data_IF_201398368037
#
_entry.id   IF_201398368037
#
_cell.length_a   1.000
_cell.length_b   1.000
_cell.length_c   1.000
_cell.angle_alpha   90.00
_cell.angle_beta   90.00
_cell.angle_gamma   90.00
#
_symmetry.space_group_name_H-M   'P 1'
#
loop_
_entity.id
_entity.type
_entity.pdbx_description
1 polymer ?
#
# COMPACT_ATOMS: atom_id res chain seq x y z
N UNK A 1 34.46 57.64 44.17
CA UNK A 1 36.11 58.34 43.10
C UNK A 1 36.72 57.42 43.07
N UNK A 2 37.73 58.20 41.90
CA UNK A 2 38.54 57.49 40.55
C UNK A 2 37.63 57.11 39.26
N UNK A 3 38.16 58.03 38.38
CA UNK A 3 38.73 58.60 38.08
C UNK A 3 39.85 57.22 36.95
N UNK A 4 40.13 57.04 35.62
CA UNK A 4 40.00 57.60 34.73
C UNK A 4 40.82 57.23 33.56
N UNK A 5 40.43 57.10 32.21
CA UNK A 5 41.05 57.60 30.71
C UNK A 5 42.15 56.44 30.68
N UNK A 6 42.23 56.71 28.97
CA UNK A 6 42.91 56.86 28.06
C UNK A 6 43.76 55.55 27.46
N UNK A 7 43.94 55.26 26.08
CA UNK A 7 43.42 55.11 25.20
C UNK A 7 44.36 54.93 24.34
N UNK A 8 43.95 53.99 22.90
CA UNK A 8 44.16 53.67 21.68
C UNK A 8 45.31 53.32 21.52
N UNK A 9 45.47 52.25 20.13
CA UNK A 9 46.20 51.87 19.00
C UNK A 9 46.52 50.78 18.22
N UNK A 10 45.98 50.48 17.07
CA UNK A 10 47.06 49.63 16.73
C UNK A 10 45.74 48.74 16.01
N UNK A 11 44.70 48.47 14.91
CA UNK A 11 44.84 48.29 13.62
C UNK A 11 45.84 47.38 12.82
N UNK A 12 45.22 46.71 12.26
CA UNK A 12 46.06 45.67 10.94
C UNK A 12 46.33 44.69 10.87
N UNK A 13 45.65 43.61 10.83
CA UNK A 13 45.76 42.64 9.59
C UNK A 13 44.43 42.07 10.01
N UNK A 14 43.63 41.79 8.53
CA UNK A 14 42.69 40.89 8.08
C UNK A 14 42.46 41.07 6.41
N UNK A 15 43.46 40.72 5.82
CA UNK A 15 43.07 40.50 4.74
C UNK A 15 43.07 39.24 4.01
N UNK A 16 41.94 38.54 2.90
CA UNK A 16 42.28 37.96 2.26
C UNK A 16 42.20 36.21 3.11
N UNK A 17 40.56 35.37 2.74
CA UNK A 17 40.31 34.59 3.00
C UNK A 17 39.05 34.75 1.72
N UNK A 18 39.02 34.73 0.48
CA UNK A 18 38.13 34.90 -0.39
C UNK A 18 37.43 33.31 -0.61
N UNK A 19 36.43 33.00 0.09
CA UNK A 19 35.54 32.12 0.79
C UNK A 19 34.85 32.35 -1.19
N UNK A 20 34.83 31.20 -2.22
CA UNK A 20 33.96 31.33 -3.27
C UNK A 20 32.82 30.58 -2.67
N UNK A 21 32.22 31.36 -2.25
CA UNK A 21 31.00 30.72 -2.44
C UNK A 21 30.22 31.13 -3.86
N UNK A 22 30.00 29.68 -4.29
CA UNK A 22 29.66 29.51 -5.54
C UNK A 22 28.08 29.83 -5.30
N UNK A 23 27.69 30.82 -6.13
CA UNK A 23 26.39 31.30 -5.88
C UNK A 23 25.42 30.26 -6.33
N UNK A 24 25.35 28.93 -5.69
CA UNK A 24 24.07 28.26 -6.44
C UNK A 24 22.74 28.89 -6.54
N UNK A 25 22.58 29.59 -7.66
CA UNK A 25 21.11 29.98 -8.09
C UNK A 25 20.21 29.58 -7.16
N UNK A 26 19.70 30.27 -6.20
CA UNK A 26 18.64 30.28 -5.06
C UNK A 26 17.72 30.38 -6.39
N UNK A 27 16.81 29.01 -6.48
CA UNK A 27 15.84 28.15 -6.66
C UNK A 27 14.51 28.81 -5.82
N UNK A 28 13.42 29.89 -5.99
CA UNK A 28 12.71 30.00 -5.26
C UNK A 28 12.22 28.55 -4.64
N UNK A 29 12.22 29.06 -3.19
CA UNK A 29 11.37 27.50 -2.79
C UNK A 29 9.84 27.43 -3.40
N UNK A 30 10.31 26.13 -3.54
CA UNK A 30 9.34 25.74 -4.79
C UNK A 30 7.55 25.97 -3.80
N UNK A 31 6.58 26.76 -4.35
CA UNK A 31 5.06 27.21 -4.11
C UNK A 31 4.24 25.86 -4.04
N UNK A 32 3.34 25.66 -2.59
CA UNK A 32 2.41 24.62 -1.87
C UNK A 32 1.59 24.17 -3.59
N UNK A 33 1.30 25.07 -4.21
CA UNK A 33 0.86 24.71 -5.46
C UNK A 33 1.36 23.99 -6.63
N UNK A 34 3.02 23.88 -6.16
CA UNK A 34 3.96 23.20 -7.25
C UNK A 34 3.76 21.56 -6.79
N UNK A 35 2.97 21.10 -5.65
CA UNK A 35 2.66 19.65 -4.84
C UNK A 35 1.11 19.31 -5.22
N UNK A 36 1.62 18.34 -6.44
CA UNK A 36 -0.03 17.79 -6.47
C UNK A 36 -0.45 17.35 -4.90
N UNK A 37 -2.04 16.89 -4.79
CA UNK A 37 -2.19 16.02 -3.52
C UNK A 37 -2.16 15.06 -3.77
N UNK A 38 -2.22 13.95 -2.25
CA UNK A 38 -1.57 13.20 -2.35
C UNK A 38 -2.74 11.70 -2.98
N UNK A 39 -3.55 12.35 -2.48
CA UNK A 39 -5.44 11.88 -2.89
C UNK A 39 -5.66 12.17 -3.90
N UNK A 40 -5.89 11.28 -4.87
CA UNK A 40 -7.40 12.09 -6.24
C UNK A 40 -8.01 11.22 -6.00
N UNK A 41 -9.61 11.88 -6.71
CA UNK A 41 -10.57 11.04 -6.82
C UNK A 41 -10.68 10.30 -8.50
N UNK A 42 -10.98 8.80 -8.32
CA UNK A 42 -11.14 8.13 -9.34
C UNK A 42 -12.23 8.34 -10.33
N UNK A 43 -11.93 7.79 -11.86
CA UNK A 43 -12.77 8.93 -12.60
C UNK A 43 -13.93 7.30 -12.74
N UNK A 44 -15.01 7.31 -13.58
CA UNK A 44 -15.73 6.32 -13.56
C UNK A 44 -15.65 5.17 -13.70
N UNK A 45 -14.87 5.11 -15.13
CA UNK A 45 -14.13 4.00 -16.08
C UNK A 45 -13.16 3.12 -14.36
N UNK A 46 -12.56 3.77 -14.02
CA UNK A 46 -11.86 3.07 -12.77
C UNK A 46 -12.54 2.87 -11.92
N UNK A 47 -13.58 3.69 -11.19
CA UNK A 47 -14.28 3.19 -10.39
C UNK A 47 -15.14 1.46 -10.63
N UNK A 48 -15.68 1.84 -12.26
CA UNK A 48 -16.30 0.63 -13.00
C UNK A 48 -15.22 -0.75 -12.68
N UNK A 49 -14.23 -0.52 -13.09
CA UNK A 49 -13.03 -1.47 -13.24
C UNK A 49 -12.73 -1.94 -12.10
N UNK A 50 -12.63 -0.54 -10.68
CA UNK A 50 -12.03 -1.52 -9.25
C UNK A 50 -13.67 -2.49 -8.84
N UNK A 51 -15.06 -2.22 -9.05
CA UNK A 51 -16.18 -2.59 -8.74
C UNK A 51 -16.43 -3.72 -9.09
N UNK A 52 -16.34 -4.20 -10.88
CA UNK A 52 -17.21 -4.98 -11.70
C UNK A 52 -16.13 -5.13 -12.90
N UNK A 53 -15.72 -4.00 -13.49
CA UNK A 53 -15.53 -4.82 -15.42
C UNK A 53 -14.06 -4.97 -15.22
N UNK A 54 -12.94 -4.46 -14.77
CA UNK A 54 -11.47 -5.33 -14.63
C UNK A 54 -11.31 -6.42 -13.99
N UNK A 55 -10.30 -7.19 -14.71
CA UNK A 55 -9.88 -8.47 -14.33
C UNK A 55 -10.02 -9.17 -13.02
N UNK A 56 -9.44 -8.47 -11.88
CA UNK A 56 -9.43 -8.10 -10.44
C UNK A 56 -10.47 -7.52 -9.82
N UNK A 57 -11.37 -7.13 -10.56
CA UNK A 57 -12.57 -6.56 -9.53
C UNK A 57 -12.67 -7.09 -7.79
N UNK A 58 -13.46 -6.32 -7.53
CA UNK A 58 -14.04 -6.93 -6.12
C UNK A 58 -14.91 -7.66 -5.94
N UNK A 59 -15.97 -7.89 -7.14
CA UNK A 59 -16.77 -8.91 -7.67
C UNK A 59 -16.65 -9.91 -7.94
N UNK A 60 -15.18 -9.81 -8.52
CA UNK A 60 -14.63 -11.21 -9.46
C UNK A 60 -13.93 -11.87 -8.68
N UNK A 61 -13.44 -11.38 -7.68
CA UNK A 61 -12.32 -11.60 -6.31
C UNK A 61 -13.43 -12.51 -5.39
N UNK A 62 -14.65 -11.95 -5.17
CA UNK A 62 -15.26 -12.53 -4.25
C UNK A 62 -15.82 -13.91 -4.84
N UNK A 63 -16.72 -13.79 -6.13
CA UNK A 63 -16.82 -15.34 -6.50
C UNK A 63 -15.93 -16.05 -6.71
N UNK A 64 -14.43 -15.77 -7.06
CA UNK A 64 -13.21 -16.49 -7.11
C UNK A 64 -13.23 -17.43 -5.89
N UNK A 65 -13.27 -16.20 -4.83
CA UNK A 65 -13.05 -16.87 -3.42
C UNK A 65 -14.05 -17.84 -3.02
N UNK A 66 -15.09 -17.47 -3.37
CA UNK A 66 -16.37 -18.22 -2.99
C UNK A 66 -16.82 -19.86 -3.26
N UNK A 67 -15.94 -19.93 -4.84
CA UNK A 67 -16.04 -21.33 -5.61
C UNK A 67 -15.06 -22.01 -5.12
N UNK A 68 -14.12 -21.46 -4.15
CA UNK A 68 -13.02 -22.55 -3.39
C UNK A 68 -13.46 -22.93 -1.99
N UNK A 69 -14.62 -22.13 -1.77
CA UNK A 69 -14.77 -22.00 -0.12
C UNK A 69 -16.27 -23.14 0.14
N UNK A 70 -17.00 -22.76 -1.23
CA UNK A 70 -18.32 -24.23 -0.67
C UNK A 70 -17.62 -25.08 -1.21
N UNK A 71 -18.51 -26.49 -0.28
CA UNK A 71 -18.06 -27.69 -0.59
C UNK A 71 -19.31 -28.63 -1.02
N UNK A 72 -20.67 -27.84 -0.75
CA UNK A 72 -21.93 -28.17 -0.85
C UNK A 72 -22.63 -28.13 -2.35
N UNK A 73 -22.94 -29.63 -3.39
CA UNK A 73 -23.49 -29.11 -4.83
C UNK A 73 -24.50 -28.19 -4.33
N UNK A 74 -25.71 -27.84 -4.42
CA UNK A 74 -26.43 -26.64 -3.54
C UNK A 74 -25.87 -25.05 -3.61
N UNK A 75 -24.84 -25.12 -2.84
CA UNK A 75 -24.04 -23.60 -2.68
C UNK A 75 -23.30 -23.69 -3.93
N UNK A 76 -22.83 -24.83 -4.34
CA UNK A 76 -21.52 -24.19 -6.00
C UNK A 76 -22.95 -23.94 -6.75
N UNK A 77 -24.24 -24.30 -7.26
CA UNK A 77 -25.03 -24.11 -8.23
C UNK A 77 -25.54 -22.25 -7.59
N UNK A 78 -25.49 -22.10 -6.63
CA UNK A 78 -25.51 -20.50 -6.49
C UNK A 78 -24.48 -19.95 -6.63
N UNK A 79 -23.35 -20.18 -6.56
CA UNK A 79 -21.99 -19.79 -6.89
C UNK A 79 -21.60 -19.99 -8.41
N UNK A 80 -22.50 -20.39 -9.25
CA UNK A 80 -22.45 -20.92 -10.25
C UNK A 80 -23.03 -20.31 -11.18
N UNK A 81 -24.63 -19.54 -10.67
CA UNK A 81 -25.63 -18.37 -10.51
C UNK A 81 -24.43 -17.15 -10.34
N UNK A 82 -23.70 -16.56 -9.52
CA UNK A 82 -22.93 -16.02 -9.54
C UNK A 82 -21.78 -15.42 -10.43
N UNK A 83 -21.44 -16.56 -10.43
CA UNK A 83 -20.41 -16.59 -12.10
C UNK A 83 -21.56 -16.41 -13.19
N UNK A 84 -22.01 -17.12 -13.97
CA UNK A 84 -23.06 -16.90 -14.84
C UNK A 84 -23.93 -15.02 -14.69
N UNK A 85 -23.95 -14.81 -13.61
CA UNK A 85 -24.25 -13.17 -13.71
C UNK A 85 -23.05 -12.35 -13.65
N UNK A 86 -21.27 -13.07 -13.28
CA UNK A 86 -20.64 -12.32 -14.08
C UNK A 86 -20.28 -12.67 -15.78
N UNK A 87 -20.68 -13.41 -16.10
CA UNK A 87 -20.27 -13.92 -16.97
C UNK A 87 -21.14 -13.12 -18.40
N UNK A 88 -22.37 -13.33 -18.12
CA UNK A 88 -23.73 -12.36 -18.78
C UNK A 88 -23.24 -10.86 -18.74
N UNK A 89 -22.80 -10.46 -17.43
CA UNK A 89 -22.12 -9.45 -17.44
C UNK A 89 -20.80 -8.93 -18.08
N UNK A 90 -20.48 -9.88 -18.33
CA UNK A 90 -18.63 -9.73 -19.30
C UNK A 90 -18.68 -8.68 -20.35
N UNK A 91 -20.30 -8.52 -20.79
CA UNK A 91 -20.03 -6.94 -22.11
C UNK A 91 -19.27 -5.43 -21.40
N UNK A 92 -18.91 -5.28 -20.23
CA UNK A 92 -18.79 -4.35 -19.55
C UNK A 92 -20.01 -3.80 -19.00
N UNK A 93 -20.58 -3.17 -17.28
CA UNK A 93 -21.50 -2.58 -17.32
C UNK A 93 -21.42 -1.24 -17.30
N UNK A 94 -22.29 -0.60 -18.01
CA UNK A 94 -21.84 0.71 -19.05
C UNK A 94 -21.87 1.82 -17.92
N UNK A 95 -22.49 1.83 -16.54
CA UNK A 95 -22.69 2.88 -15.64
C UNK A 95 -22.70 2.50 -14.41
N UNK A 96 -22.57 2.95 -13.35
CA UNK A 96 -22.77 3.19 -11.93
C UNK A 96 -23.64 2.63 -10.87
N UNK A 97 -24.99 2.98 -11.89
CA UNK A 97 -26.33 2.41 -11.64
C UNK A 97 -25.96 0.77 -11.64
N UNK A 98 -25.76 0.86 -13.03
CA UNK A 98 -25.89 -0.93 -13.36
C UNK A 98 -25.04 -1.77 -12.50
N UNK A 99 -23.97 -1.12 -12.01
CA UNK A 99 -22.86 -1.86 -11.21
C UNK A 99 -23.32 -2.00 -10.07
N UNK A 100 -24.00 -0.99 -9.47
CA UNK A 100 -24.74 -0.98 -8.63
C UNK A 100 -25.99 -2.07 -7.92
N UNK A 101 -26.60 -2.28 -9.38
CA UNK A 101 -27.80 -3.54 -9.88
C UNK A 101 -27.12 -4.60 -9.37
N UNK A 102 -25.91 -5.01 -10.34
CA UNK A 102 -25.97 -5.89 -10.58
C UNK A 102 -24.65 -6.60 -8.97
N UNK A 103 -23.81 -5.60 -8.17
CA UNK A 103 -23.89 -6.22 -7.06
C UNK A 103 -24.83 -6.24 -5.83
N UNK A 104 -25.96 -5.63 -6.08
CA UNK A 104 -27.47 -6.00 -5.20
C UNK A 104 -27.78 -7.39 -6.07
N UNK A 105 -28.03 -7.75 -7.19
CA UNK A 105 -28.04 -8.96 -7.48
C UNK A 105 -27.43 -10.25 -6.61
N UNK A 106 -26.40 -9.70 -6.59
CA UNK A 106 -24.40 -10.88 -6.15
C UNK A 106 -25.14 -10.77 -4.53
N UNK A 107 -25.51 -8.97 -3.91
CA UNK A 107 -25.83 -9.70 -2.87
C UNK A 107 -26.83 -10.75 -2.25
N UNK A 108 -27.93 -10.36 -2.60
CA UNK A 108 -29.46 -11.14 -2.77
C UNK A 108 -28.73 -12.78 -2.94
N UNK A 109 -27.85 -13.25 -3.74
CA UNK A 109 -27.53 -14.27 -3.82
C UNK A 109 -26.93 -15.23 -2.80
N UNK A 110 -25.96 -13.91 -2.75
CA UNK A 110 -25.15 -14.27 -1.15
C UNK A 110 -25.89 -15.09 0.12
N UNK A 111 -27.38 -13.85 0.22
CA UNK A 111 -28.21 -14.11 1.46
C UNK A 111 -29.13 -15.66 0.70
N UNK A 112 -29.33 -15.91 -0.23
CA UNK A 112 -29.68 -17.51 -0.64
C UNK A 112 -28.45 -18.69 0.28
N UNK A 113 -27.39 -18.46 0.18
CA UNK A 113 -26.51 -19.29 0.82
C UNK A 113 -26.90 -19.74 2.12
N UNK A 114 -26.92 -20.84 2.50
CA UNK A 114 -27.31 -21.32 4.29
C UNK A 114 -26.16 -20.35 4.89
N UNK A 115 -26.68 -19.98 5.92
CA UNK A 115 -26.07 -19.21 7.14
C UNK A 115 -24.76 -20.09 7.39
N UNK A 116 -23.12 -19.80 7.51
CA UNK A 116 -22.69 -20.29 7.66
C UNK A 116 -22.85 -20.25 9.50
N UNK A 117 -22.00 -20.61 10.32
CA UNK A 117 -22.11 -20.60 11.61
C UNK A 117 -21.50 -19.38 12.10
N UNK A 118 -20.94 -18.87 11.11
CA UNK A 118 -19.75 -17.34 11.48
C UNK A 118 -20.38 -16.42 10.44
N UNK A 119 -21.35 -16.45 10.13
CA UNK A 119 -22.32 -15.43 9.26
C UNK A 119 -21.50 -14.87 8.05
N UNK A 120 -20.52 -15.54 7.62
CA UNK A 120 -19.72 -15.26 6.48
C UNK A 120 -20.34 -14.57 5.49
N UNK A 121 -21.45 -15.43 4.61
CA UNK A 121 -21.90 -15.06 3.47
C UNK A 121 -22.53 -13.58 3.81
N UNK A 122 -23.36 -13.12 5.20
CA UNK A 122 -23.93 -12.18 5.70
C UNK A 122 -23.01 -10.89 5.58
N UNK A 123 -22.07 -11.21 6.12
CA UNK A 123 -21.00 -10.13 6.38
C UNK A 123 -20.41 -9.95 4.91
N UNK A 124 -19.95 -10.73 4.21
CA UNK A 124 -19.90 -10.26 2.39
C UNK A 124 -20.98 -9.21 1.62
N UNK A 125 -22.38 -10.42 2.03
CA UNK A 125 -23.84 -9.15 1.53
C UNK A 125 -23.69 -7.83 1.98
N UNK A 126 -23.19 -7.44 3.16
CA UNK A 126 -23.15 -6.17 3.99
C UNK A 126 -21.81 -5.73 3.49
N UNK A 127 -20.40 -6.10 3.14
CA UNK A 127 -19.69 -5.13 2.57
C UNK A 127 -20.14 -5.08 1.37
N UNK A 128 -21.05 -5.69 0.47
CA UNK A 128 -21.32 -5.43 -1.01
C UNK A 128 -22.24 -4.56 -0.93
N UNK A 129 -23.05 -4.29 0.08
CA UNK A 129 -24.33 -3.21 0.39
C UNK A 129 -23.23 -2.13 0.63
N UNK A 130 -22.61 -1.92 1.20
CA UNK A 130 -21.07 -0.72 1.45
C UNK A 130 -20.93 -0.06 -0.20
N UNK A 131 -19.86 -0.85 -0.27
CA UNK A 131 -19.46 -0.96 -1.64
C UNK A 131 -20.23 -0.39 -3.26
N UNK A 132 -21.78 -0.80 -2.85
CA UNK A 132 -22.68 -0.69 -4.43
C UNK A 132 -23.31 0.93 -3.48
N UNK A 133 -23.11 1.34 -2.65
CA UNK A 133 -23.43 2.78 -2.00
C UNK A 133 -22.88 3.59 -1.79
N UNK A 134 -21.48 3.33 -2.29
CA UNK A 134 -19.97 4.77 -2.06
C UNK A 134 -20.27 4.88 -3.50
N UNK A 135 -20.00 6.54 -2.73
CA UNK A 135 -20.36 7.59 -4.24
C UNK A 135 -19.19 8.01 -4.47
N UNK A 136 -18.25 8.53 -3.59
CA UNK A 136 -16.80 9.01 -4.08
C UNK A 136 -15.74 7.79 -3.40
N UNK A 137 -15.05 7.81 -4.59
CA UNK A 137 -13.74 6.78 -4.70
C UNK A 137 -13.01 7.39 -5.15
N UNK A 138 -11.43 6.98 -3.87
CA UNK A 138 -10.21 8.24 -4.03
C UNK A 138 -9.32 7.02 -4.22
N UNK A 139 -7.57 7.35 -4.52
CA UNK A 139 -6.79 6.90 -4.76
C UNK A 139 -5.34 7.43 -4.82
N UNK A 140 -4.23 6.50 -4.44
CA UNK A 140 -3.18 7.48 -4.12
C UNK A 140 -2.68 8.04 -5.29
N UNK A 141 -2.71 9.68 -5.63
CA UNK A 141 -2.44 10.02 -6.82
C UNK A 141 -0.40 9.83 -7.34
N UNK A 142 -0.29 8.58 -7.54
CA UNK A 142 0.70 7.96 -8.34
C UNK A 142 1.88 8.33 -9.66
N UNK A 143 0.96 9.46 -9.73
CA UNK A 143 1.75 9.95 -11.06
C UNK A 143 2.12 11.14 -11.03
N UNK A 144 1.71 11.90 -9.83
CA UNK A 144 2.01 12.84 -9.52
C UNK A 144 3.67 12.99 -8.68
N UNK A 145 3.81 11.43 -8.03
CA UNK A 145 5.02 10.99 -7.03
C UNK A 145 6.18 11.01 -8.08
N UNK A 146 7.29 11.11 -8.15
CA UNK A 146 8.41 10.91 -8.50
C UNK A 146 8.77 9.09 -8.14
N UNK A 147 9.48 8.57 -8.59
CA UNK A 147 10.55 7.85 -7.71
C UNK A 147 11.52 8.19 -7.45
N UNK A 148 11.94 8.19 -6.38
CA UNK A 148 13.55 8.74 -6.32
C UNK A 148 14.57 7.59 -5.54
N UNK A 149 15.89 7.88 -5.88
CA UNK A 149 16.62 6.94 -5.57
C UNK A 149 17.25 7.67 -4.14
N UNK A 150 18.05 6.67 -3.18
CA UNK A 150 18.93 7.05 -2.05
C UNK A 150 20.18 7.54 -2.65
N UNK A 151 20.62 8.19 -1.57
CA UNK A 151 21.57 8.36 -2.10
C UNK A 151 23.22 7.29 -2.04
N UNK A 152 24.03 7.09 -2.53
CA UNK A 152 24.68 6.04 -2.64
C UNK A 152 25.34 5.72 -1.69
N UNK A 153 25.06 4.38 -0.66
CA UNK A 153 25.25 4.23 0.87
C UNK A 153 26.11 3.51 0.42
N UNK A 154 27.61 3.85 1.25
CA UNK A 154 28.81 2.55 1.67
C UNK A 154 28.55 1.50 1.89
N UNK A 155 28.80 0.46 1.30
CA UNK A 155 28.73 -0.34 2.37
C UNK A 155 30.06 -1.04 2.52
N UNK A 156 30.52 -0.79 4.03
CA UNK A 156 32.07 -1.51 4.39
C UNK A 156 32.09 -3.00 4.24
N UNK A 157 33.51 -3.44 4.46
CA UNK A 157 33.65 -4.45 4.58
C UNK A 157 33.30 -5.28 5.94
N UNK A 158 33.34 -4.65 6.41
CA UNK A 158 32.67 -5.01 8.22
C UNK A 158 31.09 -5.37 8.21
N UNK A 159 30.46 -4.98 7.18
CA UNK A 159 29.18 -5.12 7.34
C UNK A 159 28.53 -6.22 7.08
N UNK A 160 29.91 -6.88 5.76
CA UNK A 160 29.54 -7.68 4.87
C UNK A 160 29.90 -9.14 5.78
N UNK A 161 29.60 -9.28 7.21
CA UNK A 161 29.95 -10.43 8.16
C UNK A 161 29.75 -11.44 7.54
N UNK A 162 29.94 -12.58 6.96
CA UNK A 162 30.00 -13.33 6.14
C UNK A 162 31.39 -13.65 5.66
N UNK A 163 31.53 -15.09 5.02
CA UNK A 163 33.07 -15.24 4.69
C UNK A 163 32.45 -14.98 2.99
N UNK A 164 33.51 -14.04 2.53
CA UNK A 164 33.21 -13.56 1.24
C UNK A 164 34.08 -15.07 0.11
N UNK A 165 33.09 -15.70 -0.26
CA UNK A 165 34.17 -16.69 -1.14
C UNK A 165 34.93 -16.33 -2.30
N UNK A 166 36.21 -16.49 -1.48
CA UNK A 166 37.37 -16.36 -2.63
C UNK A 166 37.33 -16.83 -4.00
N UNK A 167 36.97 -16.00 -4.96
CA UNK A 167 36.97 -16.49 -6.24
C UNK A 167 38.40 -17.64 -6.49
N UNK A 168 37.48 -18.82 -6.78
CA UNK A 168 38.48 -19.90 -7.49
C UNK A 168 39.15 -20.06 -8.43
N UNK A 169 39.37 -18.63 -8.74
CA UNK A 169 39.48 -18.95 -10.77
C UNK A 169 41.31 -18.21 -10.57
N UNK A 170 42.01 -19.19 -10.24
CA UNK A 170 43.30 -18.79 -9.70
C UNK A 170 43.67 -20.37 -9.75
N UNK A 171 43.47 -21.62 -10.00
CA UNK A 171 43.70 -23.18 -9.89
C UNK A 171 43.60 -23.89 -11.31
N UNK A 172 43.25 -23.03 -12.40
CA UNK A 172 43.21 -23.80 -13.69
C UNK A 172 43.95 -23.10 -14.45
N UNK A 173 45.47 -23.22 -14.82
CA UNK A 173 46.26 -23.09 -15.58
C UNK A 173 47.39 -23.59 -15.65
N UNK A 174 46.99 -25.20 -15.49
CA UNK A 174 48.53 -26.19 -15.13
C UNK A 174 47.98 -27.55 -15.14
N UNK A 175 47.42 -28.20 -16.58
CA UNK A 175 47.29 -29.30 -17.23
C UNK A 175 46.72 -29.71 -18.50
N UNK A 176 47.29 -28.83 -19.43
CA UNK A 176 47.07 -29.21 -21.20
C UNK A 176 48.08 -29.01 -21.95
N UNK A 177 49.10 -29.54 -22.32
CA UNK A 177 50.12 -30.04 -23.27
C UNK A 177 50.94 -31.49 -23.00
N UNK A 178 50.53 -32.50 -23.36
CA UNK A 178 50.96 -33.75 -23.72
C UNK A 178 49.94 -34.34 -25.74
N UNK A 179 50.23 -33.77 -26.36
CA UNK A 179 50.48 -34.69 -27.78
C UNK A 179 51.59 -33.73 -28.69
N UNK A 180 52.99 -33.59 -29.08
CA UNK A 180 53.11 -34.43 -29.95
C UNK A 180 52.88 -34.16 -31.49
N UNK A 181 53.62 -33.40 -32.21
CA UNK A 181 54.01 -33.14 -33.37
C UNK A 181 55.21 -32.76 -33.51
N UNK A 182 56.24 -33.44 -34.80
CA UNK A 182 57.63 -33.58 -34.95
C UNK A 182 58.33 -31.92 -35.42
N UNK A 183 59.64 -32.45 -35.28
CA UNK A 183 60.57 -31.35 -36.62
C UNK A 183 60.91 -30.18 -36.92
N UNK A 184 61.78 -29.28 -36.53
CA UNK A 184 62.80 -29.10 -37.32
C UNK A 184 64.02 -28.30 -36.08
N UNK A 185 65.19 -28.25 -36.77
CA UNK A 185 66.23 -28.00 -35.88
C UNK A 185 66.53 -26.20 -35.70
N UNK A 186 67.39 -25.85 -35.19
CA UNK A 186 68.38 -24.80 -34.86
C UNK A 186 68.54 -23.86 -33.70
N UNK A 187 69.58 -24.69 -32.92
CA UNK A 187 70.24 -23.88 -31.81
C UNK A 187 70.38 -22.57 -31.16
N UNK A 188 70.71 -22.67 -29.68
CA UNK A 188 71.34 -21.38 -29.14
C UNK A 188 70.70 -20.39 -28.41
N UNK A 189 70.50 -20.93 -27.19
CA UNK A 189 71.22 -20.90 -25.84
C UNK A 189 70.30 -19.70 -24.99
N UNK A 190 69.80 -19.76 -23.61
CA UNK A 190 70.42 -18.78 -22.57
C UNK A 190 69.42 -18.34 -21.68
N UNK A 191 69.17 -19.49 -20.61
CA UNK A 191 68.33 -19.06 -19.02
C UNK A 191 68.89 -17.88 -18.43
N UNK A 192 68.53 -17.16 -17.32
CA UNK A 192 68.37 -17.90 -15.88
C UNK A 192 66.62 -17.47 -15.47
N UNK A 193 66.14 -18.26 -14.47
CA UNK A 193 66.41 -18.38 -13.21
C UNK A 193 65.86 -17.26 -12.75
N UNK A 194 64.67 -16.82 -11.97
CA UNK A 194 64.34 -16.12 -10.54
C UNK A 194 62.94 -16.26 -10.15
N UNK A 195 63.39 -16.91 -8.39
CA UNK A 195 62.93 -16.63 -7.54
C UNK A 195 61.59 -16.31 -7.05
N UNK A 196 60.88 -17.55 -6.34
CA UNK A 196 60.59 -17.58 -5.04
C UNK A 196 60.37 -16.80 -4.50
N UNK A 197 59.70 -15.15 -4.77
CA UNK A 197 59.46 -14.42 -3.18
C UNK A 197 57.71 -14.64 -2.63
N UNK A 198 58.18 -15.38 -1.79
CA UNK A 198 56.74 -15.57 -0.44
C UNK A 198 57.38 -14.60 0.32
N UNK A 199 56.51 -13.10 -0.10
CA UNK A 199 56.27 -12.18 0.70
C UNK A 199 54.42 -12.12 0.88
N UNK A 200 54.53 -12.59 2.29
CA UNK A 200 53.40 -12.73 3.28
C UNK A 200 52.62 -11.09 3.05
N UNK A 201 52.34 -10.31 1.99
CA UNK A 201 51.33 -9.36 2.10
C UNK A 201 50.11 -9.76 2.90
N UNK A 202 50.56 -9.64 4.17
CA UNK A 202 49.36 -9.06 5.08
C UNK A 202 49.18 -8.25 4.79
N UNK A 203 48.01 -7.72 4.14
CA UNK A 203 47.21 -6.75 3.10
C UNK A 203 45.99 -6.84 4.52
N UNK A 204 46.69 -5.80 5.50
CA UNK A 204 45.33 -5.62 6.88
C UNK A 204 44.35 -4.71 5.83
N UNK A 205 43.43 -5.48 5.25
CA UNK A 205 42.60 -5.19 4.13
C UNK A 205 41.49 -4.20 4.95
N UNK A 206 41.95 -3.21 4.42
CA UNK A 206 41.15 -1.74 5.37
C UNK A 206 39.75 -1.56 5.17
N UNK A 207 39.45 -1.97 6.60
CA UNK A 207 37.86 -2.34 6.59
C UNK A 207 37.25 -0.97 6.85
N UNK A 208 37.61 0.44 6.61
CA UNK A 208 37.15 1.33 6.61
C UNK A 208 36.82 2.12 4.86
N UNK A 209 37.29 1.19 4.13
CA UNK A 209 37.19 1.64 2.90
C UNK A 209 35.56 0.74 2.35
N UNK A 210 34.95 1.62 1.81
CA UNK A 210 33.52 0.96 1.02
C UNK A 210 33.94 -0.02 0.01
N UNK A 211 33.43 -0.93 0.40
CA UNK A 211 33.86 -2.08 -0.34
C UNK A 211 32.75 -1.96 -1.80
N UNK A 212 31.63 -1.48 -1.70
CA UNK A 212 30.34 -2.05 -2.65
C UNK A 212 29.68 -0.58 -2.45
N UNK A 213 28.80 0.52 -3.51
CA UNK A 213 28.38 1.41 -2.81
C UNK A 213 27.12 0.96 -3.24
N UNK A 214 25.59 0.78 -2.47
CA UNK A 214 24.55 0.23 -2.80
C UNK A 214 23.34 1.28 -2.84
N UNK A 215 23.05 1.49 -4.22
CA UNK A 215 21.96 2.79 -4.39
C UNK A 215 20.34 2.21 -4.17
N UNK A 216 19.47 2.56 -3.72
CA UNK A 216 18.15 2.27 -3.36
C UNK A 216 16.83 2.85 -4.76
N UNK A 217 16.37 2.21 -5.34
CA UNK A 217 15.29 3.13 -6.03
C UNK A 217 14.14 2.95 -4.80
N UNK A 218 13.58 4.09 -4.75
CA UNK A 218 12.02 3.59 -3.97
C UNK A 218 11.04 3.78 -5.31
N UNK A 219 10.12 3.34 -5.23
CA UNK A 219 9.22 3.85 -6.48
C UNK A 219 8.13 4.84 -6.06
N UNK A 220 7.75 5.65 -6.44
CA UNK A 220 6.43 6.92 -6.20
C UNK A 220 5.39 6.31 -5.31
N UNK A 221 4.69 4.96 -5.17
CA UNK A 221 3.66 4.32 -4.65
C UNK A 221 4.46 4.57 -3.52
N UNK A 222 5.59 3.93 -3.08
CA UNK A 222 6.02 4.14 -1.96
C UNK A 222 6.57 5.27 -1.21
N UNK A 223 7.12 6.15 -1.91
CA UNK A 223 7.62 7.35 -1.71
C UNK A 223 6.23 7.78 -0.54
N UNK A 224 5.09 7.98 -1.63
CA UNK A 224 3.98 8.18 -1.44
C UNK A 224 3.27 8.15 0.16
N UNK A 225 3.24 6.81 -0.07
CA UNK A 225 2.76 5.78 1.01
C UNK A 225 3.79 5.91 2.61
N UNK A 226 4.51 6.15 2.67
CA UNK A 226 5.51 6.77 3.37
C UNK A 226 5.51 8.23 3.95
N UNK A 227 4.97 9.05 3.22
CA UNK A 227 4.31 10.20 3.23
C UNK A 227 3.73 10.30 4.14
N UNK A 228 2.34 9.66 3.28
CA UNK A 228 0.95 9.60 4.43
C UNK A 228 1.42 8.83 5.52
N UNK A 229 2.45 7.83 5.97
CA UNK A 229 2.60 7.05 6.49
C UNK A 229 3.34 8.45 8.01
N UNK A 230 4.16 9.28 7.57
CA UNK A 230 4.71 10.41 8.00
C UNK A 230 3.79 11.23 8.75
N UNK A 231 2.81 11.80 7.54
CA UNK A 231 1.71 12.68 7.88
C UNK A 231 0.71 11.90 9.76
N UNK A 232 0.40 10.65 9.60
CA UNK A 232 0.01 10.10 10.56
C UNK A 232 1.30 10.27 11.70
N UNK A 233 2.47 9.82 11.28
CA UNK A 233 3.18 9.71 12.40
C UNK A 233 3.50 10.99 13.05
N UNK A 234 4.10 11.71 12.62
CA UNK A 234 3.93 13.10 12.78
C UNK A 234 2.75 13.90 13.68
N UNK A 235 1.72 13.28 13.93
CA UNK A 235 0.50 13.18 14.72
C UNK A 235 0.62 11.52 15.95
N UNK A 236 1.83 11.95 16.34
CA UNK A 236 2.26 11.50 17.40
C UNK A 236 0.77 11.43 18.72
N UNK A 237 -0.08 10.59 17.97
CA UNK A 237 -1.18 10.51 18.86
C UNK A 237 -1.52 9.14 18.79
N UNK A 238 -2.26 8.51 19.92
CA UNK A 238 -2.97 7.10 20.22
C UNK A 238 -4.15 7.47 19.10
N UNK A 239 -4.23 7.13 17.80
CA UNK A 239 -5.40 8.27 17.33
C UNK A 239 -5.76 6.61 16.63
N UNK A 240 -6.79 6.00 16.90
CA UNK A 240 -7.59 5.06 16.30
C UNK A 240 -6.93 4.78 14.26
N UNK A 241 -6.92 3.86 13.81
CA UNK A 241 -6.53 3.32 12.90
C UNK A 241 -7.74 4.49 11.70
N UNK A 242 -7.62 5.43 11.17
CA UNK A 242 -8.95 6.46 10.20
C UNK A 242 -8.89 5.67 9.08
N UNK A 243 -8.14 5.31 8.55
CA UNK A 243 -8.24 4.07 7.43
C UNK A 243 -9.58 3.14 7.38
N UNK A 244 -9.87 2.54 8.53
CA UNK A 244 -11.24 1.89 8.90
C UNK A 244 -12.49 2.79 8.24
N UNK A 245 -12.58 4.22 8.66
CA UNK A 245 -13.85 4.85 8.35
C UNK A 245 -13.50 5.16 6.90
N UNK A 246 -12.50 5.47 5.77
CA UNK A 246 -12.14 5.96 4.54
C UNK A 246 -12.27 4.49 3.86
N UNK A 247 -11.65 3.36 4.10
CA UNK A 247 -11.89 2.55 3.55
C UNK A 247 -12.40 1.12 3.68
N UNK A 248 -13.24 0.24 3.00
CA UNK A 248 -13.94 -0.75 2.91
C UNK A 248 -13.13 -1.64 2.83
N UNK A 249 -13.00 -2.63 3.79
CA UNK A 249 -12.62 -3.72 4.14
C UNK A 249 -12.80 -4.55 2.74
N UNK A 250 -11.92 -5.60 2.12
CA UNK A 250 -12.24 -6.68 0.99
C UNK A 250 -13.09 -7.82 1.33
N UNK A 251 -14.11 -7.76 0.29
CA UNK A 251 -15.57 -8.92 0.61
C UNK A 251 -14.95 -10.35 0.73
N UNK A 252 -13.92 -10.18 0.30
CA UNK A 252 -13.26 -12.01 0.63
C UNK A 252 -12.49 -12.30 1.30
N UNK A 253 -11.91 -11.07 2.35
CA UNK A 253 -11.95 -11.20 4.24
C UNK A 253 -12.42 -11.40 5.02
N UNK A 254 -13.69 -11.76 4.33
CA UNK A 254 -15.21 -12.29 5.32
C UNK A 254 -14.75 -13.65 5.16
N UNK A 255 -14.05 -14.50 4.58
CA UNK A 255 -13.66 -16.00 4.20
C UNK A 255 -12.47 -16.16 5.01
N UNK A 256 -11.77 -14.94 5.71
CA UNK A 256 -10.21 -15.34 5.65
C UNK A 256 -10.48 -14.46 7.24
N UNK A 257 -10.67 -15.51 8.47
CA UNK A 257 -10.73 -15.04 10.17
C UNK A 257 -11.55 -16.12 10.62
N UNK A 258 -10.82 -15.98 12.20
CA UNK A 258 -11.75 -16.80 12.99
C UNK A 258 -12.60 -16.27 14.02
N UNK A 259 -13.33 -14.97 13.94
CA UNK A 259 -13.73 -14.25 14.64
C UNK A 259 -15.17 -14.22 13.63
N UNK A 260 -15.54 -14.22 14.22
CA UNK A 260 -17.59 -14.57 13.45
C UNK A 260 -18.41 -13.46 13.41
N UNK A 261 -18.48 -13.25 11.94
CA UNK A 261 -20.06 -12.33 11.93
C UNK A 261 -21.00 -12.56 12.68
N UNK A 262 -21.61 -11.45 13.28
CA UNK A 262 -22.61 -12.13 14.16
C UNK A 262 -23.55 -10.58 14.21
N UNK A 263 -25.17 -10.77 14.61
CA UNK A 263 -26.14 -9.64 14.90
C UNK A 263 -25.76 -8.62 15.45
N UNK A 264 -24.96 -8.52 16.35
CA UNK A 264 -24.21 -7.59 17.57
C UNK A 264 -22.97 -7.01 16.86
N UNK A 265 -22.32 -7.30 15.92
CA UNK A 265 -20.97 -7.01 15.06
C UNK A 265 -22.10 -6.19 14.21
N UNK A 266 -23.22 -6.75 13.52
CA UNK A 266 -24.21 -5.83 12.28
C UNK A 266 -24.55 -4.52 13.22
N UNK A 267 -25.44 -4.82 14.45
CA UNK A 267 -26.32 -3.56 15.19
C UNK A 267 -24.77 -2.59 15.63
N UNK A 268 -23.22 -3.04 16.15
CA UNK A 268 -22.23 -2.36 16.50
C UNK A 268 -22.29 -1.35 14.66
N UNK A 269 -21.94 -2.26 14.12
CA UNK A 269 -21.53 -1.26 12.19
C UNK A 269 -22.78 -0.23 12.20
N UNK A 270 -24.06 -0.65 12.60
CA UNK A 270 -25.38 0.04 12.03
C UNK A 270 -25.01 1.43 13.29
N UNK A 271 -25.02 1.56 14.41
CA UNK A 271 -24.65 2.63 15.12
C UNK A 271 -23.82 3.40 15.11
N UNK A 272 -22.30 2.99 14.08
CA UNK A 272 -21.13 3.58 13.60
C UNK A 272 -21.92 4.24 12.72
N UNK A 273 -22.32 3.88 11.86
CA UNK A 273 -22.49 4.49 10.47
C UNK A 273 -23.80 5.12 10.30
N UNK A 274 -24.61 5.29 11.70
CA UNK A 274 -25.76 6.05 12.17
C UNK A 274 -25.21 7.33 13.13
N UNK A 275 -24.48 6.65 13.79
CA UNK A 275 -23.97 7.89 14.60
C UNK A 275 -22.75 9.12 13.87
N UNK A 276 -22.91 10.55 13.62
CA UNK A 276 -22.69 11.32 13.12
C UNK A 276 -21.41 11.46 13.76
N UNK A 277 -20.95 11.75 14.97
CA UNK A 277 -20.01 11.74 16.16
C UNK A 277 -18.88 9.94 15.77
N UNK A 278 -19.51 8.91 15.29
CA UNK A 278 -18.67 8.09 15.38
C UNK A 278 -18.19 7.82 13.89
N UNK A 279 -18.35 8.33 13.30
CA UNK A 279 -18.67 8.25 11.47
C UNK A 279 -17.11 8.77 11.55
N UNK A 280 -16.67 9.84 11.98
CA UNK A 280 -15.24 10.60 12.02
C UNK A 280 -14.17 9.56 12.96
N UNK A 281 -14.14 8.70 13.31
CA UNK A 281 -13.37 7.50 14.05
C UNK A 281 -13.06 6.13 13.22
N UNK A 282 -12.21 5.57 13.46
CA UNK A 282 -11.90 4.29 13.15
C UNK A 282 -13.32 3.24 13.51
N UNK A 283 -13.20 2.19 12.62
CA UNK A 283 -14.31 1.01 12.96
C UNK A 283 -14.33 0.74 14.21
N UNK A 284 -15.56 0.12 15.37
CA UNK A 284 -15.05 -0.01 16.55
C UNK A 284 -14.14 -1.29 16.17
N UNK A 285 -13.44 -2.10 16.97
CA UNK A 285 -12.64 -3.15 17.46
C UNK A 285 -13.63 -4.54 16.85
N UNK A 286 -14.38 -4.76 17.32
CA UNK A 286 -15.43 -5.95 17.20
C UNK A 286 -15.58 -6.21 15.74
N UNK A 287 -15.88 -4.31 14.69
CA UNK A 287 -15.93 -4.57 13.60
C UNK A 287 -14.86 -5.23 12.45
N UNK A 288 -13.83 -4.33 13.14
CA UNK A 288 -12.67 -4.69 12.45
C UNK A 288 -12.31 -5.69 12.40
N UNK A 289 -12.63 -7.00 13.52
CA UNK A 289 -11.78 -7.97 13.59
C UNK A 289 -12.83 -9.00 12.99
N UNK A 290 -14.19 -8.49 12.62
CA UNK A 290 -15.32 -9.46 11.85
C UNK A 290 -15.05 -9.30 10.31
N UNK A 291 -14.45 -8.01 10.14
CA UNK A 291 -13.64 -7.78 8.60
C UNK A 291 -12.34 -7.79 8.56
N UNK A 292 -11.72 -8.72 8.95
CA UNK A 292 -10.06 -8.79 9.08
C UNK A 292 -9.80 -8.35 7.41
N UNK A 293 -8.67 -7.05 7.65
CA UNK A 293 -7.85 -6.79 6.18
C UNK A 293 -7.25 -8.36 5.86
N UNK A 294 -7.39 -8.53 5.24
CA UNK A 294 -6.64 -9.80 4.54
C UNK A 294 -5.36 -8.73 4.37
N UNK A 295 -4.29 -9.79 4.71
CA UNK A 295 -2.46 -8.83 4.40
C UNK A 295 -3.14 -8.82 3.17
N UNK A 296 -2.75 -7.52 2.45
CA UNK A 296 -3.05 -7.09 1.45
C UNK A 296 -2.05 -7.82 0.63
N UNK A 297 -0.67 -7.98 0.93
CA UNK A 297 0.58 -8.49 0.26
C UNK A 297 -0.12 -9.97 -0.08
N UNK A 298 -0.88 -10.93 0.64
CA UNK A 298 -1.08 -11.92 0.34
C UNK A 298 -2.01 -12.85 -1.10
N UNK A 299 -2.52 -11.53 -1.34
CA UNK A 299 -3.65 -11.77 -2.58
C UNK A 299 -3.64 -10.55 -3.75
N UNK A 300 -1.81 -10.22 -3.57
CA UNK A 300 -2.03 -9.27 -4.69
C UNK A 300 -0.40 -9.73 -5.32
N UNK A 301 -0.69 -9.80 -6.55
CA UNK A 301 1.15 -10.28 -7.07
C UNK A 301 2.05 -9.24 -6.22
N UNK A 302 3.51 -9.77 -6.51
CA UNK A 302 4.30 -8.95 -6.02
C UNK A 302 5.13 -7.67 -7.02
N UNK A 303 4.38 -7.50 -7.49
CA UNK A 303 4.80 -6.06 -8.17
C UNK A 303 3.85 -4.98 -7.36
N UNK A 304 5.01 -4.48 -6.40
CA UNK A 304 5.16 -3.68 -5.81
C UNK A 304 4.07 -2.01 -6.18
N UNK A 305 4.45 -1.81 -8.09
CA UNK A 305 4.31 -1.49 -8.48
C UNK A 305 3.03 -1.07 -8.90
N UNK A 306 1.82 -1.39 -8.56
CA UNK A 306 0.52 -1.66 -8.14
C UNK A 306 -0.26 -1.96 -6.91
N UNK A 307 0.31 -1.16 -5.82
CA UNK A 307 -0.58 -0.78 -4.62
C UNK A 307 -1.23 -0.15 -4.56
N UNK A 308 -2.64 0.12 -5.47
CA UNK A 308 -3.36 1.32 -5.58
C UNK A 308 -4.49 0.95 -4.15
N UNK A 309 -3.96 1.86 -3.02
CA UNK A 309 -4.52 1.93 -1.95
C UNK A 309 -6.09 2.70 -2.50
N UNK A 310 -7.06 2.10 -2.42
CA UNK A 310 -8.18 2.87 -3.07
C UNK A 310 -8.97 3.27 -1.63
N UNK A 311 -9.68 4.08 -1.60
CA UNK A 311 -10.23 5.02 -0.42
C UNK A 311 -12.16 4.52 -0.58
N UNK A 312 -13.29 4.63 0.15
CA UNK A 312 -14.40 4.85 -0.40
C UNK A 312 -14.79 4.14 0.74
N UNK A 313 -15.79 4.79 1.06
CA UNK A 313 -17.14 4.54 2.26
C UNK A 313 -18.55 5.15 2.11
N UNK A 314 -19.82 4.94 2.38
CA UNK A 314 -20.41 5.86 2.70
C UNK A 314 -20.84 6.67 3.40
N UNK A 315 -19.72 6.36 4.90
CA UNK A 315 -19.48 7.15 5.55
C UNK A 315 -18.30 8.40 5.58
N UNK A 316 -17.67 8.60 4.11
CA UNK A 316 -17.18 9.31 3.87
C UNK A 316 -17.68 9.90 2.97
N UNK A 317 -18.63 9.78 2.21
CA UNK A 317 -19.27 10.26 1.19
C UNK A 317 -20.07 11.25 1.77
N UNK A 318 -20.65 10.84 3.19
CA UNK A 318 -21.65 11.69 4.21
C UNK A 318 -20.46 12.94 4.62
N UNK A 319 -19.05 12.31 5.47
CA UNK A 319 -18.47 13.85 5.37
C UNK A 319 -18.01 14.70 4.66
N UNK A 320 -17.95 14.11 3.32
CA UNK A 320 -18.16 15.23 1.95
C UNK A 320 -19.45 15.67 1.20
N UNK A 321 -20.59 15.38 2.10
CA UNK A 321 -22.16 16.00 1.63
C UNK A 321 -22.94 14.91 0.72
N UNK A 322 -22.30 14.04 0.71
CA UNK A 322 -23.36 12.88 -0.26
C UNK A 322 -24.41 11.84 0.96
N UNK A 323 -25.13 12.10 1.08
CA UNK A 323 -25.91 11.46 2.22
C UNK A 323 -26.89 10.48 1.71
N UNK A 324 -27.10 10.14 0.51
CA UNK A 324 -28.24 9.31 -0.29
C UNK A 324 -27.84 8.08 0.02
N UNK A 325 -26.46 7.78 -0.39
CA UNK A 325 -26.12 6.83 -0.24
C UNK A 325 -26.03 6.14 1.33
N UNK A 326 -25.65 6.50 1.96
CA UNK A 326 -25.44 5.95 3.45
C UNK A 326 -26.93 5.72 4.17
N UNK A 327 -27.83 6.39 3.35
CA UNK A 327 -29.11 6.28 4.31
C UNK A 327 -30.39 4.79 3.75
N UNK A 328 -29.88 4.64 2.48
CA UNK A 328 -29.82 3.52 1.93
C UNK A 328 -29.23 2.04 2.18
N UNK A 329 -27.72 2.55 3.18
CA UNK A 329 -27.50 1.47 3.75
C UNK A 329 -27.93 1.20 4.85
N UNK A 330 -28.11 2.43 5.63
CA UNK A 330 -28.70 1.95 6.70
C UNK A 330 -30.29 1.47 7.45
N UNK A 331 -31.31 2.00 5.84
CA UNK A 331 -32.83 1.28 5.34
C UNK A 331 -32.33 -0.37 5.90
N UNK A 332 -31.61 -0.47 4.37
CA UNK A 332 -31.25 -1.77 4.12
C UNK A 332 -30.75 -2.82 5.46
N UNK A 333 -29.63 -2.67 6.33
CA UNK A 333 -29.14 -3.16 7.41
C UNK A 333 -29.93 -2.84 8.93
N UNK A 334 -30.81 -2.15 8.51
CA UNK A 334 -32.06 -2.60 9.80
C UNK A 334 -33.08 -3.20 9.35
N UNK A 335 -33.80 -3.41 8.44
CA UNK A 335 -34.35 -3.85 7.92
C UNK A 335 -34.21 -5.97 7.70
N UNK A 336 -32.55 -6.05 7.60
CA UNK A 336 -32.24 -7.45 7.98
C UNK A 336 -32.17 -7.84 9.73
N UNK A 337 -31.92 -6.63 10.04
CA UNK A 337 -31.98 -7.27 11.82
C UNK A 337 -33.62 -7.63 12.20
N UNK A 338 -33.29 -8.38 13.43
CA UNK A 338 -34.60 -9.15 14.06
C UNK A 338 -35.16 -7.45 14.69
N UNK A 339 -36.87 -7.65 14.80
CA UNK A 339 -37.66 -6.35 15.79
C UNK A 339 -36.83 -6.09 16.91
N UNK A 340 -35.96 -7.26 17.73
CA UNK A 340 -35.78 -7.04 18.69
C UNK A 340 -34.66 -6.31 19.33
N UNK A 341 -33.82 -6.28 18.04
CA UNK A 341 -32.31 -5.93 17.83
C UNK A 341 -32.01 -4.59 17.17
N UNK A 342 -33.44 -3.94 16.56
CA UNK A 342 -33.69 -2.76 15.35
C UNK A 342 -33.34 -1.58 16.72
N UNK A 343 -31.99 -0.71 16.22
CA UNK A 343 -31.81 0.53 17.51
C UNK A 343 -33.36 0.95 17.70
N UNK A 344 -33.69 1.63 18.08
CA UNK A 344 -34.74 2.40 18.70
C UNK A 344 -34.27 4.09 18.14
N UNK A 345 -35.05 4.21 16.91
CA UNK A 345 -34.01 5.31 16.11
C UNK A 345 -35.14 6.28 16.81
N UNK A 346 -34.39 7.83 17.03
CA UNK A 346 -35.16 9.06 16.83
C UNK A 346 -34.73 9.67 15.52
N UNK A 347 -35.52 9.77 14.14
CA UNK A 347 -34.93 10.53 13.15
C UNK A 347 -34.52 11.83 13.53
N UNK A 348 -33.21 11.78 13.05
CA UNK A 348 -32.65 13.60 13.28
C UNK A 348 -33.18 14.38 12.29
N UNK A 349 -33.96 15.35 13.00
CA UNK A 349 -34.81 16.40 11.99
C UNK A 349 -33.90 16.46 10.87
N UNK A 350 -34.39 16.61 9.85
CA UNK A 350 -33.91 16.94 8.52
C UNK A 350 -32.78 18.39 8.52
N UNK A 351 -31.62 17.97 8.28
CA UNK A 351 -31.27 19.26 8.06
C UNK A 351 -31.76 20.14 7.12
N UNK A 352 -31.75 21.58 7.79
CA UNK A 352 -32.56 22.63 7.05
C UNK A 352 -31.49 22.92 6.31
N UNK A 353 -31.42 23.17 4.82
CA UNK A 353 -30.92 24.21 4.45
C UNK A 353 -30.82 25.71 4.48
N UNK A 354 -29.71 26.06 5.05
CA UNK A 354 -29.71 27.05 5.23
C UNK A 354 -29.05 27.67 4.27
N UNK A 355 -29.69 28.11 3.29
CA UNK A 355 -29.56 28.92 1.84
C UNK A 355 -28.72 30.55 2.72
N UNK A 356 -27.48 30.63 2.14
CA UNK A 356 -27.06 32.08 2.66
C UNK A 356 -26.19 32.68 1.25
#
# INVERSE_FOLDING_TARGET
GKRGNKQQRGAKVKEEEAEEEEETESAAPPSLEDFPPPLRVMDEQEILDHLWNGRGSVCRRLVKRLRGELADPAQKAVAGRMAQLLDREQRQVPDRAAARAAMGRLRDLLLELRPTKALRHHAAADLLLLYANTEIWVTLNTAAYAAVASDPLPVYRKDLSGPIPKNDKQKRKRKSSIVKEEQSDGDSAKAPEEEEDTSADDSTVDNEKPVYEYTRTYEAAYVLAQLVEWQNYGQQTKLPNLLGCARLPDPCSCYVGEKAYSNAVRSELLKFIMSPKLRNRAWPSEVMEAFPQAKWEENHPKDAAAVKFIFGSPALDWQMGVDAGLQAVVDALTAALPEDQRPAFTPSPPRGGEGG
#
